data_IF_120401815256
#
_entry.id   IF_120401815256
#
_cell.length_a   1.000
_cell.length_b   1.000
_cell.length_c   1.000
_cell.angle_alpha   90.00
_cell.angle_beta   90.00
_cell.angle_gamma   90.00
#
_symmetry.space_group_name_H-M   'P 1'
#
loop_
_entity.id
_entity.type
_entity.pdbx_description
1 polymer ?
#
# COMPACT_ATOMS: atom_id res chain seq x y z
N UNK A 1 -6.86 -50.16 0.06
CA UNK A 1 -7.75 -49.68 0.63
C UNK A 1 -7.12 -48.72 0.92
N UNK A 2 -7.37 -47.25 0.02
CA UNK A 2 -7.07 -46.24 0.21
C UNK A 2 -7.55 -44.88 0.72
N UNK A 3 -8.01 -44.52 1.90
CA UNK A 3 -8.30 -43.25 2.23
C UNK A 3 -8.19 -41.89 2.01
N UNK A 4 -9.19 -41.53 0.99
CA UNK A 4 -9.31 -40.33 0.55
C UNK A 4 -9.80 -39.15 1.68
N UNK A 5 -8.84 -38.11 2.02
CA UNK A 5 -8.66 -37.18 2.47
C UNK A 5 -10.02 -36.34 2.00
N UNK A 6 -10.96 -36.07 2.39
CA UNK A 6 -11.33 -34.49 1.94
C UNK A 6 -10.90 -33.15 1.67
N UNK A 7 -10.29 -32.92 0.94
CA UNK A 7 -9.83 -31.09 0.41
C UNK A 7 -10.86 -30.54 0.66
N UNK A 8 -10.44 -29.79 1.96
CA UNK A 8 -11.97 -28.58 2.09
C UNK A 8 -11.22 -27.67 0.89
N UNK A 9 -12.26 -27.42 -0.24
CA UNK A 9 -11.95 -26.32 -1.34
C UNK A 9 -12.73 -24.98 -0.89
N UNK A 10 -12.14 -24.40 -0.19
CA UNK A 10 -13.02 -23.25 0.36
C UNK A 10 -13.03 -21.96 -1.08
N UNK A 11 -13.98 -22.06 -1.80
CA UNK A 11 -14.72 -21.36 -2.77
C UNK A 11 -14.85 -19.88 -2.02
N UNK A 12 -14.01 -18.88 -2.83
CA UNK A 12 -14.32 -17.23 -2.00
C UNK A 12 -15.26 -16.54 -3.48
N UNK A 13 -16.24 -16.13 -3.39
CA UNK A 13 -17.43 -15.40 -4.62
C UNK A 13 -16.16 -14.06 -4.59
N UNK A 14 -15.83 -13.42 -5.60
CA UNK A 14 -15.19 -12.60 -6.38
C UNK A 14 -16.44 -11.78 -6.91
N UNK A 15 -16.66 -10.32 -6.55
CA UNK A 15 -17.81 -9.79 -6.71
C UNK A 15 -16.13 -8.96 -8.02
N UNK A 16 -16.48 -8.95 -9.38
CA UNK A 16 -15.63 -7.70 -9.67
C UNK A 16 -16.83 -6.43 -10.42
N UNK A 17 -16.44 -5.41 -10.40
CA UNK A 17 -17.31 -4.46 -10.57
C UNK A 17 -16.14 -3.48 -11.03
N UNK A 18 -16.41 -3.11 -12.52
CA UNK A 18 -15.93 -2.09 -13.33
C UNK A 18 -15.59 -0.98 -12.95
N UNK A 19 -14.59 -1.44 -12.41
CA UNK A 19 -13.78 0.39 -12.02
C UNK A 19 -13.71 1.39 -13.23
N UNK A 20 -14.26 2.55 -12.90
CA UNK A 20 -14.05 4.03 -13.59
C UNK A 20 -12.77 3.84 -14.42
N UNK A 21 -11.98 4.56 -15.31
CA UNK A 21 -11.00 4.39 -16.06
C UNK A 21 -10.15 5.22 -15.83
N UNK A 22 -9.46 5.16 -14.74
CA UNK A 22 -8.35 6.06 -14.27
C UNK A 22 -7.49 6.91 -15.06
N UNK A 23 -7.93 8.60 -15.27
CA UNK A 23 -7.90 9.35 -15.83
C UNK A 23 -6.52 9.47 -15.12
N UNK A 24 -5.15 9.84 -15.91
CA UNK A 24 -3.74 10.07 -15.49
C UNK A 24 -2.88 8.97 -15.69
N UNK A 25 -1.87 9.52 -14.74
CA UNK A 25 -0.58 8.55 -14.99
C UNK A 25 -0.80 8.12 -13.50
N UNK A 26 -1.25 8.40 -12.15
CA UNK A 26 -1.57 8.10 -11.01
C UNK A 26 -2.83 8.26 -10.53
N UNK A 27 -2.98 7.48 -9.55
CA UNK A 27 -4.15 6.85 -9.02
C UNK A 27 -4.05 6.71 -6.65
N UNK A 28 -4.81 7.36 -6.36
CA UNK A 28 -4.24 7.53 -4.60
C UNK A 28 -5.66 6.65 -4.02
N UNK A 29 -5.80 5.87 -3.07
CA UNK A 29 -6.64 5.44 -2.51
C UNK A 29 -6.84 4.72 -1.09
N UNK A 30 -7.00 4.52 -0.42
CA UNK A 30 -7.54 3.92 0.75
C UNK A 30 -7.95 2.54 0.54
N UNK A 31 -7.91 1.33 1.19
CA UNK A 31 -7.89 0.19 1.03
C UNK A 31 -7.68 -0.81 2.07
N UNK A 32 -8.53 -1.20 2.83
CA UNK A 32 -8.53 -1.73 4.03
C UNK A 32 -7.80 -1.16 5.03
N UNK A 33 -7.56 -0.25 5.14
CA UNK A 33 -6.78 1.27 6.30
C UNK A 33 -5.46 1.61 5.81
N UNK A 34 -5.38 1.11 4.39
CA UNK A 34 -3.35 1.02 3.81
C UNK A 34 -3.77 1.75 2.80
N UNK A 35 -3.43 3.01 3.06
CA UNK A 35 -2.88 3.95 2.01
C UNK A 35 -2.32 3.41 0.22
N UNK A 36 -2.93 3.33 -0.45
CA UNK A 36 -2.38 2.73 -1.78
C UNK A 36 -2.40 3.61 -2.84
N UNK A 37 -1.28 3.71 -3.88
CA UNK A 37 -1.44 4.62 -5.16
C UNK A 37 -0.84 3.53 -6.14
N UNK A 38 -1.53 3.41 -7.03
CA UNK A 38 -0.94 2.74 -8.68
C UNK A 38 -0.45 4.21 -9.32
N UNK A 39 0.55 3.51 -9.97
CA UNK A 39 1.41 4.25 -11.05
C UNK A 39 1.18 3.29 -12.50
N UNK A 40 1.13 4.20 -13.26
CA UNK A 40 1.28 3.40 -14.70
C UNK A 40 2.58 4.09 -15.26
N UNK A 41 3.59 2.50 -15.36
CA UNK A 41 4.99 2.83 -15.43
C UNK A 41 4.56 1.71 -17.12
N UNK A 42 5.38 2.22 -17.68
CA UNK A 42 5.56 1.32 -19.62
C UNK A 42 4.28 0.49 -19.78
N UNK A 43 3.35 1.34 -19.38
CA UNK A 43 1.82 1.00 -19.83
C UNK A 43 0.37 0.00 -18.96
N UNK A 44 1.43 -0.31 -17.94
CA UNK A 44 1.39 -1.44 -17.39
C UNK A 44 0.59 -0.61 -15.54
N UNK A 45 -0.05 -0.57 -14.93
CA UNK A 45 -0.58 -0.20 -13.92
C UNK A 45 0.23 -1.05 -12.46
N UNK A 46 1.20 -0.02 -11.78
CA UNK A 46 2.03 -1.24 -10.21
C UNK A 46 1.05 -0.58 -9.15
N UNK A 47 0.71 -1.46 -8.14
CA UNK A 47 0.53 -0.71 -6.61
C UNK A 47 1.69 -0.70 -5.54
N UNK A 48 1.90 0.69 -5.58
CA UNK A 48 2.57 0.72 -4.26
C UNK A 48 1.55 1.02 -2.87
N UNK A 49 2.80 0.76 -2.03
CA UNK A 49 2.45 1.09 -0.15
C UNK A 49 2.96 2.44 -0.10
N UNK A 50 1.34 3.23 0.07
CA UNK A 50 2.25 5.10 0.67
C UNK A 50 2.47 4.47 2.26
N UNK A 51 3.73 4.72 2.40
CA UNK A 51 4.61 4.48 3.53
C UNK A 51 4.65 5.96 4.46
N UNK A 52 3.67 6.87 4.98
CA UNK A 52 4.38 8.31 4.82
C UNK A 52 5.82 8.73 5.40
N UNK A 53 6.37 9.49 4.86
CA UNK A 53 8.29 9.93 4.70
C UNK A 53 8.07 9.40 6.27
N UNK A 54 9.81 9.14 6.73
CA UNK A 54 9.90 9.24 7.66
C UNK A 54 9.94 10.59 8.28
N UNK A 55 9.29 10.62 9.65
CA UNK A 55 9.09 11.98 10.08
C UNK A 55 10.94 12.35 10.61
N UNK A 56 10.93 13.71 9.87
CA UNK A 56 12.99 14.03 9.69
C UNK A 56 12.96 14.94 11.11
N UNK A 57 13.10 14.26 12.13
CA UNK A 57 13.71 14.82 13.11
C UNK A 57 14.23 15.71 13.71
N UNK A 58 14.20 16.54 13.09
CA UNK A 58 15.39 17.45 13.10
C UNK A 58 15.88 18.24 14.75
N UNK A 59 16.33 17.32 15.40
CA UNK A 59 17.01 17.34 16.79
C UNK A 59 18.27 18.85 17.14
N UNK A 60 16.95 19.85 16.90
CA UNK A 60 17.40 21.10 16.85
C UNK A 60 18.34 21.13 18.13
N UNK A 61 19.66 20.62 18.41
CA UNK A 61 20.64 20.78 19.35
C UNK A 61 20.93 22.31 19.35
N UNK A 62 20.45 22.93 20.68
CA UNK A 62 20.73 24.20 20.84
C UNK A 62 21.58 23.82 22.30
N UNK A 63 23.07 24.26 20.78
CA UNK A 63 24.45 24.49 22.11
C UNK A 63 24.50 25.29 23.26
N UNK A 64 24.28 24.91 23.90
CA UNK A 64 24.39 26.32 24.96
C UNK A 64 25.86 26.74 25.09
N UNK A 65 26.40 27.35 24.66
CA UNK A 65 27.63 27.86 25.40
C UNK A 65 27.68 29.00 26.57
N UNK A 66 28.20 27.99 27.81
CA UNK A 66 28.39 28.80 28.87
C UNK A 66 29.54 29.55 28.72
N UNK A 67 29.17 30.60 29.03
CA UNK A 67 30.16 32.06 28.76
C UNK A 67 30.48 31.60 30.58
N UNK A 68 32.11 31.76 30.73
CA UNK A 68 32.73 31.52 32.32
C UNK A 68 32.85 33.07 32.02
#
# INVERSE_FOLDING_TARGET
MFQTHPSVVRSTAHAVRAAMPRCGREHEYTLNGSRLRDVLVDGRWITVNVSAPPALHIATWSIQRRRT
#
